data_IF_012733600934
#
_entry.id   IF_012733600934
#
_cell.length_a   1.000
_cell.length_b   1.000
_cell.length_c   1.000
_cell.angle_alpha   90.00
_cell.angle_beta   90.00
_cell.angle_gamma   90.00
#
_symmetry.space_group_name_H-M   'P 1'
#
loop_
_entity.id
_entity.type
_entity.pdbx_description
1 polymer ?
#
# COMPACT_ATOMS: atom_id res chain seq x y z
N UNK A 1 15.15 -12.47 -28.17
CA UNK A 1 14.16 -12.77 -29.10
C UNK A 1 13.45 -13.62 -27.53
N UNK A 2 11.92 -12.85 -27.28
CA UNK A 2 11.46 -13.12 -25.80
C UNK A 2 10.20 -13.89 -27.11
N UNK A 3 9.74 -14.94 -26.72
CA UNK A 3 8.76 -16.07 -26.96
C UNK A 3 7.18 -15.44 -26.38
N UNK A 4 6.53 -15.00 -27.07
CA UNK A 4 5.25 -14.68 -26.27
C UNK A 4 4.97 -15.84 -25.79
N UNK A 5 4.42 -16.39 -25.23
CA UNK A 5 4.20 -17.65 -24.31
C UNK A 5 2.83 -17.20 -24.30
N UNK A 6 1.89 -17.82 -25.61
CA UNK A 6 0.29 -18.06 -25.35
C UNK A 6 0.15 -19.33 -24.08
N UNK A 7 0.60 -19.16 -22.85
CA UNK A 7 0.53 -20.61 -21.65
C UNK A 7 0.07 -19.73 -20.48
N UNK A 8 -0.72 -20.54 -19.52
CA UNK A 8 -0.91 -20.56 -18.31
C UNK A 8 0.35 -20.27 -17.81
N UNK A 9 0.30 -19.73 -16.00
CA UNK A 9 1.36 -19.54 -15.35
C UNK A 9 2.26 -20.83 -15.23
N UNK A 10 3.64 -21.34 -15.50
CA UNK A 10 3.79 -22.58 -14.92
C UNK A 10 3.99 -22.63 -13.88
N UNK A 11 4.50 -23.97 -13.42
CA UNK A 11 4.31 -24.05 -11.86
C UNK A 11 6.14 -23.18 -11.19
N UNK A 12 7.20 -22.90 -12.07
CA UNK A 12 8.15 -22.34 -11.73
C UNK A 12 7.74 -20.56 -11.61
N UNK A 13 6.75 -19.80 -12.23
CA UNK A 13 6.24 -18.95 -12.20
C UNK A 13 4.87 -18.85 -11.06
N UNK A 14 4.61 -19.83 -10.66
CA UNK A 14 3.39 -20.15 -9.43
C UNK A 14 4.56 -19.92 -8.03
N UNK A 15 5.82 -20.94 -8.44
CA UNK A 15 6.76 -20.76 -7.26
C UNK A 15 7.74 -19.70 -6.82
N UNK A 16 8.00 -18.63 -8.05
CA UNK A 16 8.11 -17.54 -7.51
C UNK A 16 7.66 -16.43 -7.60
N UNK A 17 5.99 -16.18 -7.76
CA UNK A 17 4.99 -15.34 -7.26
C UNK A 17 4.84 -15.58 -5.42
N UNK A 18 4.71 -17.23 -5.43
CA UNK A 18 4.43 -17.43 -4.37
C UNK A 18 5.60 -16.91 -3.13
N UNK A 19 7.13 -16.83 -3.13
CA UNK A 19 8.26 -16.62 -3.14
C UNK A 19 8.20 -15.31 -3.06
N UNK A 20 7.56 -14.32 -3.62
CA UNK A 20 7.80 -13.05 -3.74
C UNK A 20 6.61 -12.39 -3.25
N UNK A 21 5.39 -13.16 -2.76
CA UNK A 21 4.55 -12.78 -1.57
C UNK A 21 4.79 -13.01 -0.19
N UNK A 22 6.42 -13.55 -0.43
CA UNK A 22 6.48 -14.39 1.20
C UNK A 22 5.29 -15.54 1.96
N UNK A 23 5.11 -16.20 0.95
CA UNK A 23 4.15 -17.24 1.06
C UNK A 23 2.76 -16.92 1.55
N UNK A 24 2.33 -15.36 1.60
CA UNK A 24 1.22 -15.18 1.69
C UNK A 24 -0.14 -15.81 0.88
N UNK A 25 0.29 -16.25 0.23
CA UNK A 25 -0.71 -17.01 -1.16
C UNK A 25 -0.35 -18.24 -1.64
N UNK A 26 -1.50 -18.88 -1.40
CA UNK A 26 -1.07 -20.48 -1.83
C UNK A 26 -1.26 -20.72 -3.56
N UNK A 27 -1.13 -21.85 -4.16
CA UNK A 27 -0.70 -22.47 -5.47
C UNK A 27 -2.38 -21.71 -5.99
N UNK A 28 -3.63 -21.90 -5.47
CA UNK A 28 -4.74 -21.89 -6.04
C UNK A 28 -5.42 -20.70 -6.23
N UNK A 29 -4.66 -19.20 -4.83
CA UNK A 29 -4.80 -18.31 -5.07
C UNK A 29 -3.89 -17.23 -6.13
N UNK A 30 -2.91 -17.85 -5.99
CA UNK A 30 -2.17 -17.14 -6.96
C UNK A 30 -2.81 -17.35 -8.57
N UNK A 31 -2.65 -18.55 -8.76
CA UNK A 31 -3.51 -18.84 -10.06
C UNK A 31 -4.97 -18.09 -10.10
N UNK A 32 -5.83 -17.70 -9.49
CA UNK A 32 -7.35 -17.44 -8.85
C UNK A 32 -6.83 -15.40 -9.31
N UNK A 33 -5.22 -15.10 -8.54
CA UNK A 33 -4.97 -13.69 -9.13
C UNK A 33 -4.73 -13.69 -10.22
N UNK A 34 -3.95 -14.41 -11.20
CA UNK A 34 -3.60 -14.48 -12.44
C UNK A 34 -4.92 -14.59 -13.29
N UNK A 35 -5.60 -15.40 -13.60
CA UNK A 35 -6.98 -14.76 -14.40
C UNK A 35 -7.56 -12.87 -13.89
N UNK A 36 -7.54 -13.04 -12.47
CA UNK A 36 -8.12 -12.01 -12.62
C UNK A 36 -6.51 -10.79 -13.01
N UNK A 37 -5.85 -10.78 -12.87
CA UNK A 37 -4.88 -10.18 -13.38
C UNK A 37 -5.11 -10.14 -15.04
N UNK A 38 -5.37 -11.18 -15.55
CA UNK A 38 -5.44 -11.16 -17.56
C UNK A 38 -6.76 -10.36 -17.64
N UNK A 39 -8.25 -10.43 -17.04
CA UNK A 39 -9.42 -10.19 -17.04
C UNK A 39 -8.50 -8.16 -17.35
N UNK A 40 -8.34 -8.39 -16.25
CA UNK A 40 -7.55 -6.53 -16.08
C UNK A 40 -6.44 -5.99 -17.23
N UNK A 41 -5.98 -6.72 -17.33
CA UNK A 41 -5.03 -6.74 -18.65
C UNK A 41 -5.61 -6.68 -19.83
N UNK A 42 -6.29 -5.88 -20.39
CA UNK A 42 -7.64 -5.98 -21.29
C UNK A 42 -6.44 -6.04 -22.65
N UNK A 43 -5.44 -5.28 -22.66
CA UNK A 43 -4.81 -5.20 -23.95
C UNK A 43 -3.39 -6.84 -24.10
N UNK A 44 -3.57 -7.45 -23.48
CA UNK A 44 -2.92 -8.66 -22.91
C UNK A 44 -1.09 -8.32 -23.02
N UNK A 45 -1.20 -7.15 -22.27
CA UNK A 45 0.42 -6.17 -22.80
C UNK A 45 1.77 -6.73 -21.34
N UNK A 46 1.00 -7.80 -20.63
CA UNK A 46 1.44 -8.47 -19.72
C UNK A 46 1.79 -7.65 -18.42
N UNK A 47 1.09 -6.35 -18.34
CA UNK A 47 1.27 -5.54 -17.21
C UNK A 47 -0.25 -4.32 -17.09
N UNK A 48 -0.85 -4.44 -15.64
CA UNK A 48 -2.12 -3.53 -15.91
C UNK A 48 -1.91 -1.68 -16.15
N UNK A 49 -2.23 -1.33 -17.02
CA UNK A 49 -2.32 0.04 -16.77
C UNK A 49 -3.17 1.19 -16.21
N UNK A 50 -2.51 2.73 -15.83
CA UNK A 50 -3.47 3.22 -14.89
C UNK A 50 -4.90 2.91 -14.78
N UNK A 51 -5.38 3.30 -16.27
CA UNK A 51 -6.54 3.32 -17.01
C UNK A 51 -7.20 1.72 -16.32
N UNK A 52 -6.35 0.66 -16.65
CA UNK A 52 -7.08 -0.79 -16.42
C UNK A 52 -6.95 -0.71 -14.64
N UNK A 53 -6.18 0.08 -14.02
CA UNK A 53 -6.23 -0.46 -12.50
C UNK A 53 -7.33 0.37 -11.82
N UNK A 54 -7.21 1.79 -12.22
CA UNK A 54 -8.67 2.19 -11.83
C UNK A 54 -10.15 2.08 -12.55
N UNK A 55 -9.77 1.27 -13.66
CA UNK A 55 -11.18 -0.17 -13.81
C UNK A 55 -11.90 -0.77 -12.43
N UNK A 56 -10.90 -0.86 -11.45
CA UNK A 56 -11.47 -1.72 -10.48
C UNK A 56 -12.69 -0.66 -9.57
N UNK A 57 -13.42 -1.67 -9.32
CA UNK A 57 -14.74 -0.25 -9.22
C UNK A 57 -14.13 -0.29 -7.46
N UNK A 58 -13.47 -0.93 -6.44
CA UNK A 58 -13.08 -0.96 -5.14
C UNK A 58 -12.29 0.08 -5.23
N UNK A 59 -11.40 0.45 -6.20
CA UNK A 59 -10.31 1.75 -6.27
C UNK A 59 -10.89 2.93 -7.14
N UNK A 60 -11.75 2.57 -7.81
CA UNK A 60 -11.91 3.46 -8.42
C UNK A 60 -13.14 4.98 -7.77
N UNK A 61 -13.06 4.50 -6.65
CA UNK A 61 -13.93 5.36 -5.42
C UNK A 61 -12.96 6.16 -4.40
N UNK A 62 -11.77 5.08 -4.18
CA UNK A 62 -10.90 5.54 -3.10
C UNK A 62 -9.67 6.98 -3.47
N UNK A 63 -9.74 7.69 -2.79
CA UNK A 63 -9.16 8.89 -3.54
C UNK A 63 -7.46 8.11 -3.30
N UNK A 64 -6.77 7.31 -3.09
CA UNK A 64 -5.83 7.14 -2.59
C UNK A 64 -5.70 5.95 -3.76
N UNK A 65 -6.45 5.21 -4.62
CA UNK A 65 -6.20 4.43 -5.89
C UNK A 65 -5.35 5.52 -6.63
N UNK A 66 -5.60 6.40 -7.09
CA UNK A 66 -4.65 7.31 -8.03
C UNK A 66 -2.84 6.99 -7.63
N UNK A 67 -2.81 7.12 -6.08
CA UNK A 67 -1.49 6.95 -5.68
C UNK A 67 -1.16 5.84 -5.60
N UNK A 68 -1.68 4.77 -5.45
CA UNK A 68 -1.82 3.23 -5.45
C UNK A 68 -1.40 2.97 -7.03
N UNK A 69 -1.75 3.61 -7.90
CA UNK A 69 -1.57 3.19 -9.13
C UNK A 69 -0.06 3.89 -9.45
N UNK A 70 -0.10 4.89 -9.43
CA UNK A 70 1.32 5.97 -9.36
C UNK A 70 2.43 5.00 -9.28
N UNK A 71 2.39 4.73 -7.72
CA UNK A 71 3.74 3.96 -7.51
C UNK A 71 3.44 2.33 -7.43
N UNK A 72 2.29 1.89 -8.15
CA UNK A 72 2.58 0.70 -9.41
C UNK A 72 3.24 0.68 -10.15
N UNK A 73 3.73 1.36 -10.79
CA UNK A 73 4.44 1.85 -12.14
C UNK A 73 4.18 0.81 -13.07
N UNK A 74 2.90 0.66 -13.48
CA UNK A 74 2.27 -0.54 -14.57
C UNK A 74 2.43 -1.80 -13.99
N UNK A 75 2.03 -2.35 -13.42
CA UNK A 75 2.52 -3.88 -12.25
C UNK A 75 2.25 -4.65 -13.66
N UNK A 76 3.50 -5.25 -13.58
CA UNK A 76 3.36 -7.06 -13.93
C UNK A 76 2.95 -7.83 -13.05
N UNK A 77 2.32 -8.93 -13.71
CA UNK A 77 2.15 -10.28 -12.44
C UNK A 77 2.65 -10.59 -11.39
N UNK A 78 3.79 -9.99 -11.28
CA UNK A 78 4.49 -10.33 -9.50
C UNK A 78 4.55 -9.20 -9.19
N UNK A 79 4.70 -8.07 -9.34
CA UNK A 79 4.37 -6.82 -8.65
C UNK A 79 2.99 -6.36 -8.35
N UNK A 80 1.85 -6.77 -9.47
CA UNK A 80 0.10 -7.24 -8.58
C UNK A 80 -0.12 -8.03 -7.57
N UNK A 81 0.67 -9.51 -7.72
CA UNK A 81 0.81 -9.67 -6.33
C UNK A 81 1.40 -9.19 -5.31
N UNK A 82 2.70 -8.74 -5.31
CA UNK A 82 3.01 -7.84 -3.95
C UNK A 82 1.76 -6.91 -3.68
N UNK A 83 1.55 -6.33 -4.97
CA UNK A 83 0.87 -5.30 -4.22
C UNK A 83 -0.62 -5.42 -3.25
N UNK A 84 -1.37 -6.85 -3.85
CA UNK A 84 -2.10 -7.46 -2.99
C UNK A 84 -2.28 -7.95 -2.07
N UNK A 85 -0.85 -8.34 -1.77
CA UNK A 85 -0.30 -8.87 -0.37
C UNK A 85 -0.53 -8.68 0.76
N UNK A 86 -0.48 -7.18 0.97
CA UNK A 86 -0.81 -6.74 2.15
C UNK A 86 -2.23 -6.64 2.71
N UNK A 87 -2.84 -7.03 1.86
CA UNK A 87 -4.59 -7.41 2.10
C UNK A 87 -5.31 -8.32 2.50
N UNK A 88 -4.61 -9.35 2.36
CA UNK A 88 -4.64 -11.13 2.68
C UNK A 88 -4.86 -11.08 4.10
N UNK A 89 -5.78 -12.10 4.74
CA UNK A 89 -6.31 -12.13 5.84
C UNK A 89 -4.40 -13.03 6.46
N UNK A 90 -3.51 -13.23 5.85
CA UNK A 90 -2.69 -14.19 6.30
C UNK A 90 -1.53 -13.09 6.18
N UNK A 91 -1.51 -11.73 5.65
CA UNK A 91 -0.43 -10.86 5.73
C UNK A 91 -0.42 -10.52 6.97
N UNK A 92 0.85 -9.86 7.39
CA UNK A 92 1.69 -9.71 8.60
C UNK A 92 1.23 -8.17 9.25
N UNK A 93 1.12 -7.97 10.34
CA UNK A 93 0.30 -6.74 11.04
C UNK A 93 1.54 -5.51 10.30
N UNK A 94 2.63 -6.08 10.27
CA UNK A 94 4.36 -5.48 10.27
C UNK A 94 3.90 -5.09 8.45
N UNK A 95 3.62 -6.06 8.06
CA UNK A 95 3.63 -5.97 6.61
C UNK A 95 2.23 -4.51 5.37
N UNK A 96 1.58 -5.09 6.52
CA UNK A 96 0.02 -4.27 6.36
C UNK A 96 0.83 -2.23 6.48
N UNK A 97 1.50 -2.17 8.13
CA UNK A 97 1.92 -0.77 7.77
C UNK A 97 2.65 -0.40 7.01
N UNK A 98 3.72 -1.17 7.05
CA UNK A 98 4.54 -0.99 5.57
C UNK A 98 4.29 -0.60 4.41
N UNK A 99 2.87 -1.23 3.69
CA UNK A 99 2.39 -0.55 3.11
C UNK A 99 1.32 0.50 3.02
N UNK A 100 0.83 0.65 4.25
CA UNK A 100 0.43 2.18 4.48
C UNK A 100 1.19 3.52 4.74
N UNK A 101 2.47 2.80 5.07
CA UNK A 101 3.51 3.89 5.51
C UNK A 101 3.95 4.35 3.43
N UNK A 102 4.14 3.55 2.89
CA UNK A 102 4.09 3.42 1.28
C UNK A 102 3.52 4.36 0.61
N UNK A 103 1.96 4.00 1.14
CA UNK A 103 1.35 4.51 0.50
C UNK A 103 1.12 6.78 0.65
N UNK A 104 1.82 7.07 2.34
CA UNK A 104 2.06 8.75 3.00
C UNK A 104 3.25 9.03 2.16
N UNK A 105 4.19 8.05 2.22
CA UNK A 105 5.57 8.53 1.84
C UNK A 105 5.38 8.82 0.19
N UNK A 106 5.05 10.28 0.24
CA UNK A 106 4.57 10.61 -1.59
C UNK A 106 6.05 10.75 -2.22
N UNK A 107 6.81 10.99 -1.27
CA UNK A 107 7.89 11.53 -2.44
C UNK A 107 8.65 9.65 -2.71
N UNK A 108 8.76 9.27 -1.98
CA UNK A 108 9.76 8.10 -1.44
C UNK A 108 10.67 7.82 -0.81
N UNK A 109 10.50 9.41 -0.33
CA UNK A 109 12.11 9.55 0.54
C UNK A 109 12.68 8.45 2.07
N UNK A 110 11.62 7.86 2.07
CA UNK A 110 11.61 6.88 3.46
C UNK A 110 10.87 7.72 4.51
N UNK A 111 10.51 8.61 4.25
CA UNK A 111 9.83 9.17 5.48
C UNK A 111 8.56 9.43 4.99
N UNK A 112 7.25 10.47 6.67
CA UNK A 112 6.33 10.69 5.94
C UNK A 112 6.44 12.00 6.66
N UNK A 113 7.22 13.03 5.86
CA UNK A 113 6.96 14.78 5.95
C UNK A 113 5.71 15.34 6.06
N UNK A 114 5.91 16.71 6.80
CA UNK A 114 4.33 17.61 6.84
C UNK A 114 3.67 17.62 5.28
N UNK A 115 4.46 17.72 4.57
CA UNK A 115 4.02 18.25 2.91
C UNK A 115 3.27 17.03 2.59
N UNK A 116 3.97 15.30 2.68
CA UNK A 116 3.19 14.45 2.63
C UNK A 116 1.96 14.28 3.44
N UNK A 117 1.90 14.74 4.54
CA UNK A 117 0.45 14.46 5.28
C UNK A 117 -0.57 15.54 4.45
N UNK A 118 -0.07 16.86 4.48
CA UNK A 118 -0.70 17.73 4.03
C UNK A 118 -1.39 17.23 2.64
N UNK A 119 -0.55 16.96 1.52
CA UNK A 119 -0.99 16.16 0.89
C UNK A 119 -1.96 15.13 0.56
N UNK A 120 -2.14 14.31 1.57
CA UNK A 120 -3.11 13.25 1.89
C UNK A 120 -4.08 13.81 2.43
N UNK A 121 -3.71 14.36 3.88
CA UNK A 121 -5.25 15.17 3.86
C UNK A 121 -6.02 16.38 2.81
N UNK A 122 -5.40 16.94 1.85
CA UNK A 122 -5.87 17.54 0.48
C UNK A 122 -6.77 16.61 -0.20
N UNK A 123 -6.17 15.60 -0.67
CA UNK A 123 -6.64 14.60 -1.69
C UNK A 123 -7.92 13.74 -0.86
N UNK A 124 -7.94 13.68 0.64
CA UNK A 124 -8.78 12.67 1.56
C UNK A 124 -10.30 13.50 1.53
N UNK A 125 -9.81 14.95 1.92
CA UNK A 125 -10.41 15.89 2.58
C UNK A 125 -11.32 17.11 1.39
N UNK A 126 -10.64 16.99 0.04
CA UNK A 126 -10.58 17.96 -0.70
C UNK A 126 -10.59 19.26 -0.53
N UNK A 127 -11.43 20.01 -1.01
CA UNK A 127 -11.89 21.77 -0.13
C UNK A 127 -12.39 21.66 0.89
N UNK A 128 -12.58 20.91 1.95
CA UNK A 128 -13.42 20.72 3.05
C UNK A 128 -12.42 21.48 3.80
N UNK A 129 -10.75 21.12 4.31
CA UNK A 129 -10.13 21.82 4.71
C UNK A 129 -9.37 23.24 4.56
N UNK A 130 -9.60 23.68 5.45
CA UNK A 130 -8.24 24.88 5.28
C UNK A 130 -6.94 24.82 5.94
N UNK A 131 -5.83 25.30 5.30
CA UNK A 131 -4.33 25.43 5.42
C UNK A 131 -4.17 25.22 6.92
N UNK A 132 -5.02 26.48 7.49
CA UNK A 132 -5.19 26.33 8.99
C UNK A 132 -5.22 25.10 9.32
N UNK A 133 -6.28 24.21 9.16
CA UNK A 133 -6.88 23.33 9.97
C UNK A 133 -6.23 22.13 9.57
N UNK A 134 -5.43 22.05 8.28
CA UNK A 134 -4.31 21.15 7.72
C UNK A 134 -3.09 21.22 8.54
N UNK A 135 -2.74 22.06 9.18
CA UNK A 135 -1.93 22.75 9.79
C UNK A 135 -1.85 22.12 11.02
N UNK A 136 -2.89 22.33 11.82
CA UNK A 136 -3.31 22.37 13.03
C UNK A 136 -3.56 20.64 13.27
N UNK A 137 -3.97 19.88 12.24
CA UNK A 137 -4.03 18.19 12.54
C UNK A 137 -2.84 17.76 12.88
N UNK A 138 -1.96 18.25 11.20
CA UNK A 138 -0.50 17.79 11.12
C UNK A 138 0.15 17.61 12.45
N UNK A 139 0.11 19.11 13.04
CA UNK A 139 0.99 19.79 14.29
C UNK A 139 0.53 18.64 15.26
N UNK A 140 -0.76 18.50 15.58
CA UNK A 140 -1.28 17.50 16.93
C UNK A 140 -0.77 15.96 16.42
N UNK A 141 -0.89 15.75 15.60
CA UNK A 141 -0.36 14.10 15.23
C UNK A 141 1.26 13.87 15.44
N UNK A 142 1.72 15.01 14.88
CA UNK A 142 3.29 14.96 15.11
C UNK A 142 3.44 14.88 16.53
N UNK A 143 3.28 16.09 17.51
CA UNK A 143 2.94 15.95 18.86
C UNK A 143 2.58 14.56 19.97
N UNK A 144 1.20 14.14 18.89
CA UNK A 144 1.27 12.42 19.81
C UNK A 144 1.89 11.93 19.26
N UNK A 145 2.09 11.48 18.10
CA UNK A 145 3.76 10.56 17.72
C UNK A 145 5.07 11.17 18.89
N UNK A 146 5.35 12.58 18.31
CA UNK A 146 6.49 12.10 19.50
C UNK A 146 6.57 12.26 20.86
N UNK A 147 5.35 12.30 21.76
CA UNK A 147 5.45 11.96 22.86
C UNK A 147 5.08 10.73 23.01
N UNK A 148 4.78 10.00 22.30
CA UNK A 148 4.65 8.53 22.37
C UNK A 148 6.00 7.81 22.25
N UNK A 149 7.08 8.45 21.86
CA UNK A 149 8.51 8.22 21.41
C UNK A 149 9.27 8.01 22.48
N UNK A 150 9.00 9.26 22.92
CA UNK A 150 9.81 9.90 24.38
C UNK A 150 9.73 9.19 25.44
N UNK A 151 8.03 8.74 25.64
CA UNK A 151 8.07 7.59 26.43
C UNK A 151 9.06 6.21 26.83
N UNK A 152 9.59 5.58 25.46
CA UNK A 152 10.30 4.63 25.33
C UNK A 152 11.67 4.88 25.50
N UNK A 153 12.46 5.52 25.32
CA UNK A 153 13.77 5.95 25.57
C UNK A 153 14.31 7.76 26.28
N UNK A 154 14.73 7.48 27.51
CA UNK A 154 15.13 8.37 28.95
C UNK A 154 16.28 8.59 28.87
N UNK A 155 15.99 9.55 27.34
CA UNK A 155 16.96 10.84 26.56
C UNK A 155 15.85 12.14 26.35
N UNK A 156 16.03 12.58 27.42
CA UNK A 156 15.21 14.29 27.36
C UNK A 156 16.32 15.22 26.49
N UNK A 157 15.39 15.45 25.62
CA UNK A 157 15.17 16.38 24.57
C UNK A 157 14.26 16.29 23.27
N UNK A 158 13.30 15.66 23.20
CA UNK A 158 12.30 15.90 22.05
C UNK A 158 12.59 16.74 21.51
N UNK A 159 13.14 17.56 20.18
CA UNK A 159 12.46 18.22 19.25
C UNK A 159 11.46 17.95 18.52
N UNK A 160 10.56 18.64 18.20
CA UNK A 160 9.35 18.22 17.41
C UNK A 160 9.53 17.59 16.46
N UNK A 161 8.71 16.61 16.40
CA UNK A 161 8.84 15.75 15.69
C UNK A 161 8.43 16.48 14.22
N UNK A 162 9.32 16.45 13.06
CA UNK A 162 8.94 16.95 11.49
C UNK A 162 8.94 15.90 10.36
N UNK A 163 8.56 14.92 10.85
CA UNK A 163 8.84 13.43 9.93
C UNK A 163 9.11 12.00 10.80
N UNK A 164 7.87 11.25 10.20
CA UNK A 164 7.81 9.94 10.66
C UNK A 164 8.67 8.90 9.73
N UNK A 165 9.43 8.38 10.07
CA UNK A 165 10.14 6.87 9.51
C UNK A 165 8.95 5.89 10.03
N UNK A 166 9.54 4.51 9.40
CA UNK A 166 8.59 3.35 9.37
C UNK A 166 8.32 3.23 10.80
N UNK A 167 9.92 3.03 11.46
CA UNK A 167 9.37 2.48 12.77
C UNK A 167 8.97 3.42 13.67
N UNK A 168 8.65 4.65 13.51
CA UNK A 168 8.49 5.58 14.04
C UNK A 168 6.62 5.35 13.79
N UNK A 169 6.06 4.96 12.48
CA UNK A 169 4.65 5.36 11.92
C UNK A 169 4.29 3.67 12.71
N UNK A 170 5.08 2.67 12.75
CA UNK A 170 4.81 1.03 13.23
C UNK A 170 3.87 1.40 14.62
N UNK A 171 5.22 2.05 15.77
CA UNK A 171 4.86 2.57 17.06
C UNK A 171 3.71 3.16 17.37
N UNK A 172 4.04 4.67 16.14
CA UNK A 172 2.36 5.39 16.52
C UNK A 172 1.14 4.35 16.23
N UNK A 173 1.17 3.73 15.61
CA UNK A 173 0.06 2.87 14.84
C UNK A 173 -0.21 1.16 15.71
N UNK A 174 0.93 1.07 17.27
CA UNK A 174 0.62 -0.50 17.50
C UNK A 174 -0.23 -0.70 17.88
N UNK A 175 -1.33 0.41 18.83
CA UNK A 175 -3.29 0.09 18.77
C UNK A 175 -4.47 -0.49 17.97
N UNK A 176 -3.54 0.54 16.30
CA UNK A 176 -4.69 0.86 15.52
C UNK A 176 -5.19 -0.77 14.82
N UNK A 177 -6.88 -0.62 14.83
CA UNK A 177 -7.22 -1.98 14.60
C UNK A 177 -7.32 -1.87 12.49
N UNK A 178 -6.53 -2.71 11.90
CA UNK A 178 -6.19 -3.03 10.26
C UNK A 178 -7.11 -4.22 9.90
N UNK A 179 -7.98 -4.84 10.84
CA UNK A 179 -9.16 -5.61 10.14
C UNK A 179 -9.70 -5.41 8.89
N UNK A 180 -10.12 -3.86 8.72
CA UNK A 180 -10.75 -3.26 7.48
C UNK A 180 -9.73 -3.16 6.55
N UNK A 181 -8.38 -3.71 6.52
CA UNK A 181 -7.66 -3.89 5.27
C UNK A 181 -7.75 -5.04 4.31
N UNK A 182 -8.76 -6.16 5.41
CA UNK A 182 -8.39 -7.46 4.86
C UNK A 182 -9.28 -8.42 3.55
N UNK A 183 -8.90 -8.39 2.54
CA UNK A 183 -9.93 -8.79 1.43
C UNK A 183 -9.56 -10.10 1.26
N UNK A 184 -10.80 -10.80 1.44
CA UNK A 184 -10.67 -12.06 0.57
C UNK A 184 -10.49 -12.64 -0.43
N UNK A 185 -9.43 -13.04 -1.05
CA UNK A 185 -9.36 -13.37 -2.88
C UNK A 185 -10.05 -14.67 -2.92
N UNK A 186 -11.40 -14.31 -3.00
CA UNK A 186 -12.20 -15.36 -3.56
C UNK A 186 -12.01 -16.34 -4.77
N UNK A 187 -11.64 -17.70 -4.65
CA UNK A 187 -11.25 -18.34 -5.53
C UNK A 187 -11.92 -18.91 -6.59
N UNK A 188 -13.34 -18.62 -6.17
CA UNK A 188 -14.55 -19.16 -7.09
C UNK A 188 -15.21 -18.23 -8.07
N UNK A 189 -13.97 -17.49 -8.63
CA UNK A 189 -14.36 -16.71 -10.04
C UNK A 189 -13.83 -17.34 -11.42
#
# INVERSE_FOLDING_TARGET
MGQAASGGLTQGDVDEVIAASKGVFNQAEIEALYKRFRALDRGRKGYISPEEFLSIPELSINPLAQRLVRAAECPNFRDFVRLVAPFSPRASRDDRLAFIFSVYDVDGDGYISREDMAMMLKQLAGSSLSEEDTHAIISRVLAQVGAAAATSTSTSTAAPLERLDLPAFKRALAGADLSNMVVEVNVDL
#
